data_IF_802652490758
#
_entry.id   IF_802652490758
#
_cell.length_a   1.000
_cell.length_b   1.000
_cell.length_c   1.000
_cell.angle_alpha   90.00
_cell.angle_beta   90.00
_cell.angle_gamma   90.00
#
_symmetry.space_group_name_H-M   'P 1'
#
loop_
_entity.id
_entity.type
_entity.pdbx_description
1 polymer ?
#
# COMPACT_ATOMS: atom_id res chain seq x y z
N UNK A 1 -9.17 11.76 33.83
CA UNK A 1 -8.53 10.86 32.46
C UNK A 1 -9.90 9.87 32.43
N UNK A 2 -9.45 9.67 30.84
CA UNK A 2 -10.29 8.43 30.59
C UNK A 2 -9.23 7.47 30.46
N UNK A 3 -9.27 5.66 30.16
CA UNK A 3 -8.84 5.24 29.70
C UNK A 3 -9.34 4.13 29.16
N UNK A 4 -9.54 4.12 27.74
CA UNK A 4 -10.16 2.91 27.18
C UNK A 4 -9.27 1.94 26.15
N UNK A 5 -9.52 0.66 26.14
CA UNK A 5 -9.11 -0.26 25.46
C UNK A 5 -9.73 -0.45 24.64
N UNK A 6 -8.99 -0.56 23.20
CA UNK A 6 -9.99 -0.99 21.61
C UNK A 6 -8.64 -1.79 21.08
N UNK A 7 -9.36 -2.34 20.19
CA UNK A 7 -9.15 -3.19 19.25
C UNK A 7 -9.75 -4.21 18.43
N UNK A 8 -9.20 -5.19 17.31
CA UNK A 8 -9.28 -5.88 16.46
C UNK A 8 -8.59 -7.02 16.44
N UNK A 9 -9.46 -8.29 15.63
CA UNK A 9 -8.75 -9.68 15.41
C UNK A 9 -9.20 -9.72 14.17
N UNK A 10 -8.70 -9.54 13.12
CA UNK A 10 -8.46 -9.56 11.67
C UNK A 10 -8.02 -10.84 11.30
N UNK A 11 -8.62 -12.22 11.09
CA UNK A 11 -7.30 -13.09 10.44
C UNK A 11 -8.05 -14.10 9.69
N UNK A 12 -7.67 -14.59 8.56
CA UNK A 12 -8.09 -14.93 6.95
C UNK A 12 -7.43 -16.20 6.38
N UNK A 13 -8.12 -17.06 5.47
CA UNK A 13 -7.65 -17.97 4.93
C UNK A 13 -7.08 -17.36 3.62
N UNK A 14 -6.12 -17.37 2.67
CA UNK A 14 -5.79 -16.73 1.13
C UNK A 14 -5.49 -18.33 0.55
N UNK A 15 -6.11 -18.43 -0.55
CA UNK A 15 -5.91 -19.02 -1.91
C UNK A 15 -5.21 -18.45 -2.58
N UNK A 16 -4.50 -18.77 -3.28
CA UNK A 16 -3.36 -18.01 -4.31
C UNK A 16 -3.21 -18.95 -5.69
N UNK A 17 -3.66 -18.84 -6.77
CA UNK A 17 -2.94 -19.74 -8.02
C UNK A 17 -2.09 -18.45 -8.69
N UNK A 18 -0.66 -18.80 -9.71
CA UNK A 18 0.09 -18.25 -10.03
C UNK A 18 -0.02 -18.62 -11.51
N UNK A 19 -0.86 -19.37 -12.23
CA UNK A 19 -0.61 -19.67 -13.29
C UNK A 19 -0.05 -21.60 -13.32
N UNK A 20 0.56 -21.73 -12.55
CA UNK A 20 1.27 -22.78 -12.33
C UNK A 20 0.95 -23.43 -10.91
N UNK A 21 1.08 -22.68 -10.23
CA UNK A 21 1.05 -23.70 -8.93
C UNK A 21 -0.10 -22.87 -7.88
N UNK A 22 -0.49 -23.31 -7.03
CA UNK A 22 -1.58 -22.91 -5.97
C UNK A 22 -1.02 -23.26 -4.62
N UNK A 23 -1.58 -22.39 -3.70
CA UNK A 23 -1.70 -22.90 -2.14
C UNK A 23 -2.84 -22.32 -1.24
N UNK A 24 -2.91 -22.25 -0.08
CA UNK A 24 -3.94 -22.18 0.84
C UNK A 24 -3.16 -21.36 2.08
N UNK A 25 -3.30 -20.05 2.74
CA UNK A 25 -1.99 -19.96 4.03
C UNK A 25 -3.12 -19.33 4.85
N UNK A 26 -2.90 -19.47 5.90
CA UNK A 26 -3.55 -18.78 6.57
C UNK A 26 -2.76 -17.40 6.97
N UNK A 27 -3.35 -16.32 7.11
CA UNK A 27 -2.77 -14.96 7.06
C UNK A 27 -3.43 -14.43 8.09
N UNK A 28 -2.88 -13.49 8.66
CA UNK A 28 -3.31 -11.96 9.29
C UNK A 28 -3.73 -10.71 7.79
N UNK A 29 -4.85 -10.60 7.62
CA UNK A 29 -5.38 -9.40 6.53
C UNK A 29 -4.90 -8.07 6.87
N UNK A 30 -4.11 -7.78 6.04
CA UNK A 30 -2.88 -6.43 6.28
C UNK A 30 -4.15 -5.18 5.82
N UNK A 31 -5.09 -5.48 4.96
CA UNK A 31 -6.26 -4.16 4.88
C UNK A 31 -6.43 -3.48 5.83
N UNK A 32 -6.85 -4.51 7.09
CA UNK A 32 -6.89 -3.75 8.28
C UNK A 32 -6.09 -4.75 9.29
N UNK A 33 -5.01 -4.80 9.40
CA UNK A 33 -4.29 -6.07 10.48
C UNK A 33 -5.46 -5.62 12.11
N UNK A 34 -4.63 -7.21 12.90
CA UNK A 34 -5.27 -7.04 14.18
C UNK A 34 -3.63 -6.63 14.81
N UNK A 35 -4.75 -5.63 15.69
CA UNK A 35 -4.00 -4.79 17.04
C UNK A 35 -4.90 -4.72 18.04
N UNK A 36 -4.03 -4.31 19.21
CA UNK A 36 -4.54 -3.57 20.26
C UNK A 36 -4.48 -2.29 20.57
N UNK A 37 -5.09 -1.24 20.96
CA UNK A 37 -4.82 0.29 21.27
C UNK A 37 -5.04 0.74 22.60
N UNK A 38 -4.50 1.58 23.27
CA UNK A 38 -4.99 2.30 24.20
C UNK A 38 -5.05 3.61 23.84
N UNK A 39 -6.01 4.28 24.40
CA UNK A 39 -6.21 6.06 24.19
C UNK A 39 -6.91 6.63 25.72
N UNK A 40 -6.70 7.49 25.30
CA UNK A 40 -7.02 8.61 26.61
C UNK A 40 -7.17 9.80 26.67
N UNK A 41 -7.96 10.66 27.57
CA UNK A 41 -8.43 11.58 26.93
C UNK A 41 -8.74 12.47 28.75
N UNK A 42 -8.57 13.64 28.43
CA UNK A 42 -8.82 14.54 29.89
C UNK A 42 -9.21 16.19 29.38
N UNK A 43 -10.46 16.72 29.66
CA UNK A 43 -10.52 17.94 30.01
C UNK A 43 -9.47 18.71 30.23
N UNK A 44 -8.75 20.02 29.91
CA UNK A 44 -8.03 20.68 30.83
C UNK A 44 -9.42 21.72 31.16
N UNK A 45 -9.98 22.70 30.39
CA UNK A 45 -11.26 23.37 30.68
C UNK A 45 -12.03 23.01 29.83
N UNK A 46 -13.29 23.99 29.83
CA UNK A 46 -14.34 24.14 28.81
C UNK A 46 -14.29 24.00 27.24
N UNK A 47 -13.05 24.67 27.11
CA UNK A 47 -12.79 24.12 25.15
C UNK A 47 -11.48 24.07 24.91
N UNK A 48 -10.51 23.02 25.84
CA UNK A 48 -9.29 22.25 25.65
C UNK A 48 -9.41 20.81 26.42
N UNK A 49 -8.95 20.18 25.17
CA UNK A 49 -8.95 18.51 26.07
C UNK A 49 -7.30 18.16 25.75
N UNK A 50 -7.01 17.68 26.42
CA UNK A 50 -4.93 17.03 26.45
C UNK A 50 -5.89 15.00 26.08
N UNK A 51 -5.39 14.50 25.63
CA UNK A 51 -4.84 12.53 25.25
C UNK A 51 -3.87 12.49 24.59
N UNK A 52 -3.56 11.36 24.18
CA UNK A 52 -3.08 10.16 23.78
C UNK A 52 -3.49 8.81 23.00
N UNK A 53 -3.01 8.54 22.39
CA UNK A 53 -2.97 7.31 21.70
C UNK A 53 -1.97 5.71 21.64
N UNK A 54 -1.63 4.98 22.14
CA UNK A 54 -0.65 4.09 21.61
C UNK A 54 -1.40 3.05 20.96
N UNK A 55 -0.82 2.42 19.96
CA UNK A 55 -1.13 1.16 19.21
C UNK A 55 -0.33 0.01 18.84
N UNK A 56 -0.75 -0.92 19.04
CA UNK A 56 0.29 -1.79 18.97
C UNK A 56 0.03 -3.06 17.56
N UNK A 57 0.44 -3.25 16.69
CA UNK A 57 -0.27 -4.51 15.45
C UNK A 57 0.38 -5.69 15.76
N UNK A 58 -0.14 -6.54 15.71
CA UNK A 58 -0.21 -7.78 15.75
C UNK A 58 -0.60 -8.74 14.61
N UNK A 59 1.31 -9.31 13.93
CA UNK A 59 0.40 -9.63 12.64
C UNK A 59 1.20 -11.52 12.86
N UNK A 60 0.46 -12.78 12.67
CA UNK A 60 0.85 -14.30 13.06
C UNK A 60 1.66 -14.82 11.70
N UNK A 61 1.09 -14.04 10.49
CA UNK A 61 1.91 -14.32 8.93
C UNK A 61 0.76 -12.53 8.12
N UNK A 62 1.44 -12.25 7.07
CA UNK A 62 1.18 -11.12 6.70
C UNK A 62 0.91 -11.66 5.13
N UNK A 63 -0.86 -10.76 4.76
CA UNK A 63 -0.99 -10.81 3.67
C UNK A 63 -0.64 -10.92 2.56
N UNK A 64 0.04 -9.26 3.18
CA UNK A 64 0.79 -8.15 1.71
C UNK A 64 2.21 -9.12 1.15
N UNK A 65 2.69 -9.41 2.07
CA UNK A 65 4.34 -10.16 2.09
C UNK A 65 3.90 -11.91 2.12
N UNK A 66 3.36 -12.43 2.13
CA UNK A 66 3.60 -14.24 2.04
C UNK A 66 3.59 -14.38 0.27
N UNK A 67 4.57 -15.48 0.13
CA UNK A 67 5.17 -15.66 -1.07
C UNK A 67 5.30 -17.19 -1.36
N UNK A 68 5.25 -17.49 -2.76
CA UNK A 68 5.43 -19.05 -2.59
C UNK A 68 6.39 -19.72 -1.88
N UNK A 69 7.70 -19.14 -1.34
CA UNK A 69 7.84 -19.94 -0.33
C UNK A 69 8.10 -19.61 0.96
N UNK A 70 7.57 -18.65 1.22
CA UNK A 70 7.30 -18.12 2.78
C UNK A 70 5.79 -17.70 3.04
N UNK A 71 4.84 -18.41 3.07
CA UNK A 71 3.83 -18.44 4.01
C UNK A 71 3.32 -17.82 5.20
N UNK A 72 4.57 -16.84 5.93
CA UNK A 72 4.52 -16.34 6.74
C UNK A 72 4.25 -14.58 6.28
N UNK A 73 5.23 -14.74 5.51
CA UNK A 73 5.99 -13.30 4.92
C UNK A 73 6.98 -12.28 6.01
N UNK A 74 7.47 -13.49 6.85
CA UNK A 74 8.92 -13.19 7.78
C UNK A 74 10.05 -12.85 7.02
N UNK A 75 9.91 -11.96 6.04
CA UNK A 75 11.31 -11.83 5.56
C UNK A 75 12.31 -10.53 6.11
N UNK A 76 11.32 -9.85 7.41
CA UNK A 76 11.88 -8.95 8.12
C UNK A 76 11.25 -9.24 9.38
N UNK A 77 11.83 -8.94 10.69
CA UNK A 77 10.93 -8.97 11.72
C UNK A 77 10.09 -7.83 11.93
N UNK A 78 9.88 -6.72 11.18
CA UNK A 78 8.98 -6.07 11.42
C UNK A 78 7.39 -6.62 10.61
N UNK A 79 7.88 -7.75 9.75
CA UNK A 79 6.77 -8.08 8.93
C UNK A 79 5.87 -8.98 9.86
N UNK A 80 6.41 -9.85 10.68
CA UNK A 80 5.47 -10.34 11.74
C UNK A 80 5.85 -10.21 13.30
N UNK A 81 5.04 -10.35 14.22
CA UNK A 81 5.04 -10.18 15.67
C UNK A 81 4.26 -9.03 16.08
N UNK A 82 4.89 -8.38 16.78
CA UNK A 82 4.45 -7.17 17.44
C UNK A 82 5.56 -5.58 16.59
N UNK A 83 4.41 -4.65 16.08
CA UNK A 83 4.56 -3.50 15.29
C UNK A 83 4.38 -2.31 16.14
N UNK A 84 4.91 -1.07 16.69
CA UNK A 84 4.35 0.08 17.22
C UNK A 84 3.75 0.90 16.04
N UNK A 85 2.48 1.48 16.40
CA UNK A 85 1.54 1.72 14.88
C UNK A 85 1.40 3.31 15.56
N UNK A 86 1.02 3.44 16.94
CA UNK A 86 0.65 4.84 16.87
C UNK A 86 1.40 5.20 18.00
N UNK A 87 2.07 6.19 18.45
CA UNK A 87 2.50 6.83 19.96
C UNK A 87 2.75 7.91 19.95
N UNK A 88 1.51 9.17 20.23
CA UNK A 88 1.81 10.30 20.33
C UNK A 88 0.82 10.72 21.43
N UNK A 89 1.06 11.60 21.74
CA UNK A 89 -0.10 12.91 22.16
C UNK A 89 -0.73 14.04 21.67
N UNK A 90 -1.82 14.66 22.21
CA UNK A 90 -2.36 15.64 21.61
C UNK A 90 -3.10 16.83 22.32
N UNK A 91 -3.24 17.79 21.91
CA UNK A 91 -4.01 19.01 22.51
C UNK A 91 -4.84 19.34 21.58
N UNK A 92 -6.53 19.42 22.04
CA UNK A 92 -7.50 19.50 20.67
C UNK A 92 -7.97 21.10 21.92
N UNK A 93 -8.60 22.17 20.79
CA UNK A 93 -9.36 23.09 21.28
C UNK A 93 -10.55 23.23 20.13
N UNK A 94 -12.03 23.32 20.46
CA UNK A 94 -12.66 23.65 19.94
C UNK A 94 -12.99 24.34 18.70
N UNK A 95 -12.61 25.59 18.86
CA UNK A 95 -12.18 26.58 17.91
C UNK A 95 -11.43 26.63 17.26
N UNK A 96 -9.89 26.01 17.76
CA UNK A 96 -8.59 26.08 16.91
C UNK A 96 -8.17 24.95 16.24
N UNK A 97 -9.16 23.86 16.67
CA UNK A 97 -8.81 22.47 16.42
C UNK A 97 -7.48 21.84 17.32
N UNK A 98 -7.06 20.65 16.67
CA UNK A 98 -5.85 20.02 17.29
C UNK A 98 -4.40 19.92 16.84
N UNK A 99 -3.73 19.79 18.02
CA UNK A 99 -1.95 19.77 17.61
C UNK A 99 -1.76 18.10 18.13
N UNK A 100 -0.91 17.57 17.24
CA UNK A 100 -0.73 16.02 17.93
C UNK A 100 1.08 15.51 17.78
N UNK A 101 2.03 15.15 18.49
CA UNK A 101 3.36 14.94 18.41
C UNK A 101 3.32 13.24 18.75
N UNK A 102 4.51 13.04 17.91
CA UNK A 102 5.09 11.53 17.87
C UNK A 102 4.26 10.99 16.80
N UNK A 103 4.57 9.15 16.88
CA UNK A 103 4.40 8.29 16.17
C UNK A 103 3.11 8.41 15.62
N UNK A 104 2.65 8.89 14.35
CA UNK A 104 1.41 8.54 14.23
C UNK A 104 1.29 8.37 11.91
N UNK A 105 0.12 8.84 11.88
CA UNK A 105 -0.27 8.61 10.78
C UNK A 105 -0.26 10.18 10.47
N UNK A 106 0.17 10.62 8.98
CA UNK A 106 0.12 12.11 8.31
C UNK A 106 -1.11 12.64 7.87
N UNK A 107 -0.96 13.88 7.48
CA UNK A 107 -2.07 14.18 6.84
C UNK A 107 -2.81 13.58 5.55
N UNK A 108 -1.80 12.91 4.68
CA UNK A 108 -2.44 12.18 3.67
C UNK A 108 -2.60 10.78 3.94
N UNK A 109 -2.35 10.53 5.08
CA UNK A 109 -2.84 9.06 5.33
C UNK A 109 -4.53 8.19 4.68
N UNK A 110 -4.46 7.36 4.07
CA UNK A 110 -5.77 7.39 3.62
C UNK A 110 -6.73 7.81 2.73
N UNK A 111 -6.15 8.94 2.50
CA UNK A 111 -6.56 9.54 1.37
C UNK A 111 -7.10 9.47 0.18
N UNK A 112 -6.01 8.27 -0.61
CA UNK A 112 -7.09 7.68 -1.91
C UNK A 112 -8.21 6.55 -1.61
N UNK A 113 -8.23 6.60 -0.26
CA UNK A 113 -9.09 4.74 0.33
C UNK A 113 -10.42 5.43 0.94
N UNK A 114 -10.59 6.58 1.12
CA UNK A 114 -11.58 6.95 1.60
C UNK A 114 -13.16 5.95 1.00
N UNK A 115 -14.12 5.12 2.26
CA UNK A 115 -14.76 4.37 2.47
C UNK A 115 -15.63 4.56 3.84
N UNK A 116 -16.70 4.15 3.34
CA UNK A 116 -17.94 4.17 4.21
C UNK A 116 -18.45 3.18 4.17
N UNK A 117 -18.31 2.21 3.65
CA UNK A 117 -18.74 0.93 3.47
C UNK A 117 -17.61 -0.24 4.57
N UNK A 118 -18.17 -1.05 4.42
CA UNK A 118 -17.54 -2.39 5.20
C UNK A 118 -16.28 -2.88 4.46
N UNK A 119 -16.03 -2.78 3.44
CA UNK A 119 -15.44 -3.33 2.69
C UNK A 119 -13.73 -2.61 2.84
N UNK A 120 -13.97 -1.60 3.64
CA UNK A 120 -12.49 -0.56 4.45
C UNK A 120 -12.06 -1.55 5.10
N UNK A 121 -12.47 -2.69 5.76
CA UNK A 121 -11.92 -3.31 6.86
C UNK A 121 -10.93 -4.81 6.26
N UNK A 122 -11.50 -5.30 5.08
CA UNK A 122 -11.01 -6.40 4.79
C UNK A 122 -11.23 -6.51 2.82
N UNK A 123 -11.38 -5.63 2.03
CA UNK A 123 -10.91 -5.04 0.99
C UNK A 123 -10.30 -3.54 0.30
N UNK A 124 -9.68 -3.10 0.96
CA UNK A 124 -9.96 -1.58 0.21
C UNK A 124 -9.26 -1.52 -1.25
N UNK A 125 -10.13 -0.69 -2.29
CA UNK A 125 -10.38 -0.63 -3.43
C UNK A 125 -8.97 -0.35 -4.04
N UNK A 126 -8.12 0.36 -3.27
CA UNK A 126 -7.14 1.31 -3.88
C UNK A 126 -5.48 0.99 -3.43
N UNK A 127 -5.91 0.05 -1.88
CA UNK A 127 -4.36 -0.69 -1.34
C UNK A 127 -4.67 -2.36 -1.70
N UNK A 128 -4.73 -2.38 -3.07
CA UNK A 128 -4.79 -3.47 -3.48
C UNK A 128 -3.49 -4.72 -3.19
N UNK A 129 -2.31 -4.20 -2.85
CA UNK A 129 -1.33 -5.18 -2.64
C UNK A 129 -1.36 -5.61 -0.94
N UNK A 130 -2.18 -5.00 0.09
CA UNK A 130 -2.49 -5.81 0.87
C UNK A 130 -3.00 -7.17 0.86
N UNK A 131 -3.52 -7.38 -0.14
CA UNK A 131 -4.02 -9.24 -0.74
C UNK A 131 -2.99 -9.61 -1.24
N UNK A 132 -2.26 -10.57 -1.13
CA UNK A 132 -1.29 -11.62 -1.87
C UNK A 132 -0.28 -10.97 -2.73
N UNK A 133 -0.22 -9.88 -2.74
CA UNK A 133 0.84 -8.88 -3.72
C UNK A 133 2.58 -9.39 -3.12
N UNK A 134 2.63 -10.26 -1.90
CA UNK A 134 3.91 -10.79 -1.66
C UNK A 134 4.61 -11.81 -2.81
N UNK A 135 3.69 -12.13 -3.27
CA UNK A 135 3.59 -13.31 -4.60
C UNK A 135 5.09 -13.02 -5.62
N UNK A 136 6.00 -13.78 -6.06
CA UNK A 136 7.11 -13.73 -6.85
C UNK A 136 6.22 -13.47 -8.31
N UNK A 137 6.27 -13.08 -9.36
CA UNK A 137 6.21 -13.24 -10.66
C UNK A 137 6.67 -14.50 -11.33
N UNK A 138 5.82 -14.74 -11.90
CA UNK A 138 6.31 -15.66 -12.77
C UNK A 138 6.16 -15.38 -14.31
N UNK A 139 7.23 -15.90 -14.97
CA UNK A 139 7.83 -15.97 -16.51
C UNK A 139 6.58 -16.68 -17.39
N UNK A 140 5.81 -16.14 -17.61
CA UNK A 140 5.43 -16.87 -19.18
C UNK A 140 5.78 -17.73 -19.81
N UNK A 141 7.00 -17.14 -20.14
CA UNK A 141 7.98 -17.97 -21.25
C UNK A 141 8.61 -19.52 -20.95
N UNK A 142 8.65 -19.32 -19.34
CA UNK A 142 9.74 -20.59 -18.88
C UNK A 142 9.07 -20.79 -17.59
N UNK A 143 8.56 -20.60 -17.12
CA UNK A 143 7.66 -21.03 -15.82
C UNK A 143 7.94 -20.62 -14.71
N UNK A 144 9.34 -20.25 -14.36
CA UNK A 144 10.11 -19.98 -13.81
C UNK A 144 9.53 -18.73 -12.72
N UNK A 145 9.80 -18.97 -11.01
CA UNK A 145 9.27 -17.46 -10.21
C UNK A 145 11.24 -16.92 -10.61
N UNK A 146 10.74 -15.47 -10.11
CA UNK A 146 11.60 -14.05 -10.50
C UNK A 146 12.79 -14.19 -8.86
N UNK A 147 12.98 -15.45 -8.48
CA UNK A 147 13.13 -15.48 -7.55
C UNK A 147 15.07 -16.01 -7.87
N UNK A 148 16.03 -15.49 -8.31
CA UNK A 148 17.55 -15.49 -8.15
C UNK A 148 18.19 -16.50 -7.67
N UNK A 149 17.53 -16.99 -6.57
CA UNK A 149 18.30 -17.76 -5.27
C UNK A 149 18.37 -19.25 -6.20
N UNK A 150 19.00 -19.64 -7.11
CA UNK A 150 19.49 -21.12 -7.21
C UNK A 150 20.32 -21.82 -6.33
N UNK A 151 20.87 -20.58 -5.73
CA UNK A 151 21.48 -20.98 -4.40
C UNK A 151 21.19 -20.70 -3.48
N UNK A 152 20.66 -21.66 -2.49
CA UNK A 152 20.86 -21.33 -0.54
C UNK A 152 21.84 -20.48 -0.53
N UNK A 153 21.77 -19.54 -0.68
CA UNK A 153 23.26 -18.23 0.11
C UNK A 153 22.69 -18.43 1.48
N UNK A 154 24.01 -19.29 1.80
CA UNK A 154 24.26 -19.58 3.56
C UNK A 154 24.28 -18.38 4.44
N UNK A 155 23.40 -16.69 3.95
CA UNK A 155 23.33 -15.80 4.84
C UNK A 155 22.06 -16.04 5.48
N UNK A 156 22.46 -16.30 6.59
CA UNK A 156 20.96 -16.46 7.50
C UNK A 156 20.15 -15.24 7.72
N UNK A 157 20.61 -14.70 6.99
CA UNK A 157 19.79 -13.21 7.09
C UNK A 157 19.23 -12.78 5.45
N UNK A 158 18.88 -13.46 4.51
CA UNK A 158 17.85 -13.08 3.71
C UNK A 158 17.16 -13.90 3.45
N UNK A 159 15.66 -14.63 3.77
CA UNK A 159 14.86 -15.12 3.37
C UNK A 159 14.53 -15.80 1.73
N UNK A 160 14.54 -16.81 1.12
CA UNK A 160 13.95 -17.07 -0.12
C UNK A 160 13.06 -16.33 -0.64
N UNK A 161 13.06 -15.54 -1.25
CA UNK A 161 11.97 -14.53 -1.85
C UNK A 161 12.20 -12.95 -1.88
N UNK A 162 13.16 -12.98 -0.75
CA UNK A 162 13.32 -11.31 -0.21
C UNK A 162 14.25 -10.38 -2.33
N UNK A 163 14.68 -11.30 -2.29
CA UNK A 163 15.11 -10.90 -3.77
C UNK A 163 15.17 -10.78 -4.96
N UNK A 164 13.32 -11.53 -4.66
CA UNK A 164 12.41 -11.16 -5.92
C UNK A 164 11.83 -10.06 -6.03
N UNK A 165 11.73 -10.63 -7.56
CA UNK A 165 10.21 -9.11 -7.96
C UNK A 165 9.20 -10.04 -7.61
N UNK A 166 8.11 -9.13 -6.71
CA UNK A 166 6.87 -10.01 -6.39
C UNK A 166 5.90 -8.36 -6.90
N UNK A 167 4.44 -9.40 -6.87
CA UNK A 167 3.33 -7.75 -7.61
C UNK A 167 3.39 -6.44 -6.86
N UNK A 168 3.78 -6.77 -5.23
CA UNK A 168 3.51 -5.93 -4.60
C UNK A 168 4.93 -4.59 -5.16
N UNK A 169 5.89 -4.75 -5.46
CA UNK A 169 7.23 -4.07 -6.11
C UNK A 169 7.17 -3.57 -7.45
N UNK A 170 6.18 -4.01 -7.86
CA UNK A 170 5.77 -2.96 -9.37
C UNK A 170 4.80 -1.79 -8.70
N UNK A 171 3.86 -1.92 -7.73
CA UNK A 171 3.31 -0.34 -7.30
C UNK A 171 3.77 0.31 -6.44
N UNK A 172 4.06 1.58 -7.18
CA UNK A 172 4.51 2.68 -6.35
C UNK A 172 6.30 2.59 -6.31
N UNK A 173 6.79 1.95 -6.95
CA UNK A 173 8.32 1.15 -6.95
C UNK A 173 8.96 1.35 -5.17
N UNK A 174 7.46 1.66 -4.51
CA UNK A 174 7.89 1.34 -2.75
C UNK A 174 7.33 -0.08 -2.34
N UNK A 175 5.96 -0.18 -3.30
CA UNK A 175 5.00 -1.40 -3.05
C UNK A 175 3.98 -0.74 -2.37
N UNK A 176 3.96 0.47 -2.18
CA UNK A 176 2.26 1.29 -1.57
C UNK A 176 2.13 1.85 -2.67
N UNK A 177 1.03 2.78 -3.20
CA UNK A 177 0.16 3.27 -4.30
C UNK A 177 0.77 4.95 -3.76
N UNK A 178 0.86 5.15 -4.96
CA UNK A 178 0.63 6.44 -5.44
C UNK A 178 -0.28 7.97 -4.59
N UNK A 179 0.13 8.73 -4.13
CA UNK A 179 -1.01 9.78 -3.58
C UNK A 179 -0.80 9.88 -2.29
N UNK A 180 -0.57 9.13 -1.62
CA UNK A 180 -0.69 9.51 0.29
C UNK A 180 0.12 8.59 0.49
N UNK A 181 0.25 9.24 1.88
CA UNK A 181 1.35 8.63 2.85
C UNK A 181 1.04 7.93 3.56
N UNK A 182 1.28 6.49 3.08
CA UNK A 182 0.86 5.18 4.28
C UNK A 182 1.49 4.72 5.15
N UNK A 183 2.43 5.66 5.84
CA UNK A 183 2.81 4.72 6.80
C UNK A 183 2.95 5.77 7.67
N UNK A 184 3.18 5.33 9.23
CA UNK A 184 3.13 5.97 10.32
C UNK A 184 4.84 6.82 10.61
N UNK A 185 4.80 7.85 10.74
CA UNK A 185 6.19 9.01 11.06
C UNK A 185 6.54 9.67 12.17
N UNK A 186 7.40 9.99 12.82
CA UNK A 186 7.52 10.78 14.00
C UNK A 186 7.28 12.41 13.43
N UNK A 187 6.16 12.32 13.39
CA UNK A 187 5.78 13.98 12.90
C UNK A 187 5.26 14.85 14.21
N UNK A 188 5.12 16.31 13.77
CA UNK A 188 3.87 17.35 14.32
C UNK A 188 2.73 17.21 12.99
N UNK A 189 1.59 17.06 13.46
CA UNK A 189 0.42 17.19 12.88
C UNK A 189 -0.97 18.19 13.00
N UNK A 190 -1.06 19.27 12.90
CA UNK A 190 -2.46 19.68 12.93
C UNK A 190 -3.36 19.58 12.10
N UNK A 191 -4.48 19.85 12.71
CA UNK A 191 -5.98 19.18 11.67
C UNK A 191 -7.06 20.45 12.27
N UNK A 192 -7.76 20.93 11.65
CA UNK A 192 -8.65 21.83 11.36
C UNK A 192 -10.51 21.70 12.46
N UNK A 193 -10.62 22.95 13.38
CA UNK A 193 -11.87 22.26 13.59
C UNK A 193 -12.63 22.04 12.33
N UNK A 194 -13.78 21.16 12.31
CA UNK A 194 -14.28 20.95 11.16
C UNK A 194 -15.92 22.31 10.94
N UNK A 195 -15.91 22.71 9.53
CA UNK A 195 -16.20 23.84 9.24
C UNK A 195 -17.02 23.42 8.02
N UNK A 196 -18.55 23.38 8.10
CA UNK A 196 -19.53 23.04 7.18
C UNK A 196 -19.02 21.71 6.03
N UNK A 197 -18.26 20.84 7.46
CA UNK A 197 -18.12 19.41 6.77
C UNK A 197 -17.03 19.23 6.44
N UNK A 198 -15.92 20.68 5.87
CA UNK A 198 -13.97 20.43 5.60
C UNK A 198 -13.44 20.62 6.86
N UNK A 199 -12.64 19.53 6.24
CA UNK A 199 -11.35 19.47 7.91
C UNK A 199 -10.53 19.57 7.03
N UNK A 200 -9.14 20.36 7.20
CA UNK A 200 -8.13 20.77 6.78
C UNK A 200 -7.04 19.81 7.49
N UNK A 201 -6.02 19.54 7.35
CA UNK A 201 -4.55 18.84 8.06
C UNK A 201 -3.17 18.77 7.13
N UNK A 202 -2.25 19.32 8.26
CA UNK A 202 -1.28 19.07 8.35
C UNK A 202 -0.31 18.75 8.35
N UNK A 203 0.83 17.84 8.29
CA UNK A 203 2.30 17.21 9.22
C UNK A 203 3.56 17.58 8.48
N UNK A 204 4.58 17.56 9.15
CA UNK A 204 5.40 17.74 9.14
C UNK A 204 6.64 16.80 10.20
N UNK A 205 7.39 16.32 9.65
CA UNK A 205 8.07 15.46 10.63
C UNK A 205 9.22 14.41 9.46
N UNK A 206 10.15 13.69 10.35
CA UNK A 206 11.19 12.81 9.63
C UNK A 206 11.68 13.54 8.50
N UNK A 207 12.89 14.11 8.18
CA UNK A 207 13.51 14.47 7.28
C UNK A 207 13.19 14.96 6.22
N UNK A 208 12.29 16.01 6.38
CA UNK A 208 12.02 16.96 5.88
C UNK A 208 10.34 16.76 4.17
N UNK A 209 9.61 15.57 5.21
CA UNK A 209 8.48 14.94 4.83
C UNK A 209 7.27 16.12 5.44
N UNK A 210 5.99 16.43 4.10
CA UNK A 210 5.41 17.52 4.80
C UNK A 210 4.30 16.77 3.73
N UNK A 211 3.35 17.22 4.47
CA UNK A 211 2.27 17.11 3.72
C UNK A 211 0.89 17.60 4.21
N UNK A 212 -0.07 17.49 3.69
CA UNK A 212 -0.99 18.61 3.58
C UNK A 212 -3.02 17.81 3.06
N UNK A 213 -3.76 17.89 3.73
CA UNK A 213 -5.17 17.25 3.27
C UNK A 213 -6.04 17.75 3.40
N UNK A 214 -7.48 18.13 2.73
CA UNK A 214 -8.45 18.34 2.41
C UNK A 214 -9.62 17.41 2.81
N UNK A 215 -10.36 17.28 3.52
CA UNK A 215 -11.44 16.17 3.23
C UNK A 215 -12.94 16.95 3.60
N UNK A 216 -13.78 16.02 3.41
CA UNK A 216 -15.47 16.94 3.32
C UNK A 216 -15.77 15.40 3.54
N UNK A 217 -16.79 15.41 4.92
CA UNK A 217 -17.87 14.72 5.01
C UNK A 217 -19.53 15.73 5.21
N UNK A 218 -20.48 15.25 4.87
CA UNK A 218 -21.52 15.69 4.57
C UNK A 218 -22.55 14.56 4.13
N UNK A 219 -24.09 15.07 4.82
CA UNK A 219 -25.46 14.19 3.98
C UNK A 219 -26.16 15.28 3.38
N UNK A 220 -26.45 14.87 1.95
CA UNK A 220 -27.46 15.50 1.54
C UNK A 220 -28.80 14.82 0.41
N UNK A 221 -29.72 15.12 0.26
CA UNK A 221 -30.36 14.15 -0.14
C UNK A 221 -30.77 13.00 -0.17
N UNK A 222 -30.26 12.15 0.65
CA UNK A 222 -30.31 10.56 1.04
C UNK A 222 -29.04 10.19 0.26
N UNK A 223 -28.39 10.93 0.22
CA UNK A 223 -26.64 10.28 -0.03
C UNK A 223 -25.55 10.92 1.14
N UNK A 224 -24.93 10.01 1.44
CA UNK A 224 -23.39 10.14 2.56
C UNK A 224 -22.81 10.35 1.63
N UNK A 225 -22.18 11.69 1.60
CA UNK A 225 -20.82 11.83 0.68
C UNK A 225 -19.38 11.63 1.64
N UNK A 226 -18.29 11.29 1.32
CA UNK A 226 -16.60 11.30 2.36
C UNK A 226 -16.01 11.62 1.00
N UNK A 227 -15.20 12.69 0.70
CA UNK A 227 -14.26 12.87 -0.04
C UNK A 227 -13.03 13.80 0.41
N UNK A 228 -11.95 13.15 -0.27
CA UNK A 228 -10.79 14.12 0.25
C UNK A 228 -9.25 13.89 -0.98
N UNK A 229 -8.75 15.34 -0.82
CA UNK A 229 -7.73 15.36 -1.46
C UNK A 229 -6.57 15.61 -0.78
N UNK A 230 -5.48 15.10 -1.36
CA UNK A 230 -4.01 15.47 -0.73
C UNK A 230 -2.69 15.81 -1.53
N UNK A 231 -1.80 16.10 -0.75
CA UNK A 231 -0.38 16.86 -1.23
C UNK A 231 0.30 16.28 -0.36
N UNK A 232 1.62 15.40 -1.15
CA UNK A 232 2.78 15.27 -0.09
C UNK A 232 3.92 15.46 -0.61
N UNK A 233 4.97 15.57 0.07
CA UNK A 233 6.60 16.00 -0.72
C UNK A 233 7.53 15.48 0.56
N UNK A 234 8.58 15.16 -0.18
CA UNK A 234 9.96 14.96 0.50
C UNK A 234 10.82 16.38 -0.31
N UNK A 235 11.60 17.01 0.62
CA UNK A 235 12.23 18.00 -0.31
C UNK A 235 13.71 17.77 -0.10
N UNK A 236 14.32 16.72 1.38
CA UNK A 236 15.67 16.54 0.90
C UNK A 236 16.14 15.11 1.97
N UNK A 237 14.89 14.07 1.74
CA UNK A 237 15.13 12.89 1.88
C UNK A 237 17.03 12.17 2.08
N UNK A 238 17.20 11.63 3.10
CA UNK A 238 18.17 10.82 3.80
C UNK A 238 17.52 8.95 2.79
N UNK A 239 18.10 8.35 2.01
CA UNK A 239 18.05 6.90 1.87
C UNK A 239 17.69 6.23 2.73
N UNK A 240 18.02 6.27 4.50
CA UNK A 240 17.46 4.89 5.41
C UNK A 240 16.39 5.02 6.12
N UNK A 241 15.95 7.15 5.87
CA UNK A 241 14.66 7.14 6.53
C UNK A 241 13.66 7.69 5.78
N UNK A 242 13.51 7.97 4.74
CA UNK A 242 12.68 7.85 3.75
C UNK A 242 12.07 6.62 2.97
N UNK A 243 12.28 5.45 3.66
CA UNK A 243 11.70 4.59 3.07
C UNK A 243 10.33 4.21 2.10
N UNK A 244 9.30 5.73 2.65
CA UNK A 244 8.06 5.44 2.78
C UNK A 244 7.02 6.47 1.75
N UNK A 245 7.88 7.57 1.00
CA UNK A 245 7.14 8.54 0.32
C UNK A 245 8.27 8.71 -0.84
N UNK A 246 9.24 7.90 -1.29
CA UNK A 246 9.82 7.96 -2.26
C UNK A 246 10.66 6.67 -2.23
N UNK A 247 11.08 6.15 -3.46
CA UNK A 247 11.56 5.13 -3.82
C UNK A 247 12.56 4.88 -2.98
N UNK A 248 12.63 3.89 -2.01
CA UNK A 248 13.16 3.93 -0.86
C UNK A 248 15.01 2.38 -1.02
N UNK A 249 15.05 2.41 -2.12
CA UNK A 249 16.29 2.22 -2.52
C UNK A 249 17.14 1.97 -3.69
N UNK A 250 18.10 3.01 -3.12
CA UNK A 250 19.20 3.44 -4.24
C UNK A 250 20.32 2.81 -4.21
N UNK A 251 20.58 1.93 -5.22
CA UNK A 251 21.93 1.72 -5.95
C UNK A 251 22.77 3.61 -6.29
N UNK A 252 23.17 3.99 -4.98
CA UNK A 252 23.33 4.79 -5.71
C UNK A 252 24.11 5.31 -6.71
N UNK A 253 24.20 6.16 -7.59
CA UNK A 253 25.72 5.97 -8.40
C UNK A 253 26.77 6.60 -7.75
N UNK A 254 28.10 6.19 -8.01
CA UNK A 254 29.25 6.56 -7.35
C UNK A 254 29.42 8.29 -7.28
N UNK A 255 29.39 8.94 -6.25
CA UNK A 255 29.30 10.52 -6.41
C UNK A 255 27.80 10.98 -6.54
N UNK A 256 27.00 10.01 -6.65
CA UNK A 256 25.74 10.72 -6.03
C UNK A 256 25.31 10.72 -4.61
N UNK A 257 25.38 11.55 -3.55
CA UNK A 257 25.33 11.86 -1.86
C UNK A 257 23.72 11.12 -1.93
N UNK A 258 23.85 10.23 -0.87
CA UNK A 258 22.22 9.54 -0.44
C UNK A 258 21.03 10.61 0.19
N UNK A 259 21.57 11.63 0.15
CA UNK A 259 21.08 13.20 0.75
C UNK A 259 19.97 13.78 -0.14
N UNK A 260 19.70 13.20 -1.15
CA UNK A 260 19.29 14.03 -2.49
C UNK A 260 18.07 13.29 -3.18
N UNK A 261 17.43 12.50 -2.13
CA UNK A 261 16.17 11.82 -2.22
C UNK A 261 14.60 12.84 -2.18
N UNK A 262 14.30 13.08 -3.52
CA UNK A 262 13.27 14.43 -3.78
C UNK A 262 12.13 13.47 -4.15
N UNK A 263 10.70 13.72 -3.99
CA UNK A 263 9.77 12.70 -4.76
C UNK A 263 8.21 13.94 -3.90
N UNK A 264 7.58 13.48 -4.81
CA UNK A 264 6.47 14.60 -4.45
C UNK A 264 5.28 13.67 -4.52
N UNK A 265 3.69 13.66 -4.28
CA UNK A 265 2.74 12.58 -5.06
C UNK A 265 1.31 13.21 -4.38
N UNK A 266 0.73 13.20 -5.34
CA UNK A 266 -1.04 14.02 -4.80
C UNK A 266 -1.96 12.84 -5.51
N UNK A 267 -2.66 12.97 -4.38
CA UNK A 267 -3.91 11.97 -4.53
C UNK A 267 -5.89 12.53 -3.49
N UNK A 268 -6.23 11.53 -4.03
CA UNK A 268 -7.42 11.36 -3.28
C UNK A 268 -8.78 10.73 -3.87
N UNK A 269 -9.70 10.62 -3.13
CA UNK A 269 -10.83 9.68 -3.03
C UNK A 269 -11.97 10.44 -2.69
N UNK A 270 -13.36 9.60 -3.42
CA UNK A 270 -14.95 9.87 -2.90
C UNK A 270 -14.79 8.25 -2.60
N UNK A 271 -16.01 8.41 -1.32
CA UNK A 271 -17.46 7.54 -0.95
C UNK A 271 -18.41 7.85 -1.41
N UNK A 272 -19.53 7.53 -2.08
CA UNK A 272 -21.20 7.91 -2.15
C UNK A 272 -21.78 6.91 -1.18
N UNK A 273 -22.42 7.05 -1.04
CA UNK A 273 -23.34 5.58 0.07
C UNK A 273 -25.28 6.43 -0.52
N UNK A 274 -25.81 5.82 -0.94
CA UNK A 274 -27.44 5.85 -1.04
C UNK A 274 -27.85 5.73 0.02
N UNK A 275 -28.50 5.94 0.99
CA UNK A 275 -29.31 5.63 2.41
C UNK A 275 -30.13 4.48 2.18
N UNK A 276 -31.24 4.74 1.23
CA UNK A 276 -32.35 4.36 1.08
C UNK A 276 -32.21 3.18 0.35
N UNK A 277 -31.53 2.86 -0.58
CA UNK A 277 -31.13 2.03 -1.73
C UNK A 277 -29.90 0.93 -0.99
N UNK A 278 -28.86 1.56 -0.74
CA UNK A 278 -27.49 0.83 0.11
C UNK A 278 -26.62 0.87 -1.11
N UNK A 279 -27.10 1.50 -2.46
CA UNK A 279 -25.69 1.16 -2.80
C UNK A 279 -24.86 1.88 -3.15
N UNK A 280 -23.58 1.49 -3.59
CA UNK A 280 -22.60 2.73 -2.82
C UNK A 280 -21.55 2.63 -4.35
N UNK A 281 -20.79 3.73 -4.25
CA UNK A 281 -19.30 3.51 -5.05
C UNK A 281 -18.42 4.87 -4.31
N UNK A 282 -17.32 3.87 -3.97
CA UNK A 282 -15.50 4.44 -3.91
C UNK A 282 -15.05 4.07 -5.02
N UNK A 283 -14.05 5.87 -5.34
CA UNK A 283 -13.36 5.76 -6.28
C UNK A 283 -12.26 6.81 -5.92
N UNK A 284 -10.79 6.16 -6.57
CA UNK A 284 -9.66 7.04 -6.07
C UNK A 284 -8.80 6.76 -6.81
N UNK A 285 -7.81 8.13 -6.90
CA UNK A 285 -7.00 8.01 -7.74
C UNK A 285 -5.39 8.54 -6.84
N UNK A 286 -4.33 8.55 -7.40
CA UNK A 286 -3.28 8.94 -7.18
C UNK A 286 -2.00 8.95 -8.22
N UNK A 287 -1.03 10.04 -8.26
CA UNK A 287 0.00 10.41 -8.89
C UNK A 287 1.57 11.03 -8.30
N UNK A 288 2.42 9.74 -8.43
CA UNK A 288 3.98 10.19 -7.41
C UNK A 288 4.54 10.31 -8.54
N UNK A 289 5.53 11.45 -8.18
CA UNK A 289 7.22 11.58 -8.95
C UNK A 289 8.20 11.90 -8.20
N UNK A 290 8.79 11.06 -8.71
CA UNK A 290 10.08 10.58 -7.83
C UNK A 290 11.64 10.78 -8.70
N UNK A 291 12.05 12.08 -8.86
CA UNK A 291 13.27 12.51 -9.15
C UNK A 291 14.40 11.84 -9.10
N UNK A 292 14.46 11.02 -7.70
CA UNK A 292 15.74 10.19 -7.43
C UNK A 292 15.85 9.30 -8.39
N UNK A 293 15.09 8.38 -9.26
CA UNK A 293 14.86 7.50 -10.17
C UNK A 293 15.99 8.09 -11.24
N UNK A 294 15.96 9.17 -12.09
CA UNK A 294 16.64 9.56 -12.94
C UNK A 294 18.12 9.74 -12.38
N UNK A 295 18.59 9.89 -10.83
CA UNK A 295 19.50 9.78 -10.49
C UNK A 295 20.71 8.54 -9.85
N UNK A 296 19.74 7.46 -10.46
CA UNK A 296 20.16 6.24 -9.65
C UNK A 296 21.39 5.63 -10.61
N UNK A 297 22.41 5.34 -10.84
CA UNK A 297 23.51 4.26 -11.57
C UNK A 297 23.07 4.02 -12.33
N UNK A 298 21.68 2.90 -12.49
CA UNK A 298 21.85 2.15 -13.75
C UNK A 298 20.56 3.23 -14.71
N UNK A 299 19.66 4.46 -14.26
CA UNK A 299 19.36 5.14 -15.43
C UNK A 299 19.98 6.68 -15.32
N UNK A 300 21.10 6.83 -14.51
CA UNK A 300 21.87 7.86 -14.97
C UNK A 300 22.42 8.12 -16.42
N UNK A 301 22.44 7.10 -17.22
CA UNK A 301 22.98 7.15 -18.56
C UNK A 301 22.20 6.76 -19.20
N UNK A 302 20.84 6.31 -19.35
CA UNK A 302 19.78 6.46 -20.48
C UNK A 302 18.52 7.37 -20.19
N UNK A 303 18.76 8.12 -21.14
CA UNK A 303 17.47 9.29 -21.89
C UNK A 303 16.17 8.31 -21.72
N UNK A 304 15.12 9.45 -21.44
CA UNK A 304 13.72 9.06 -21.20
C UNK A 304 13.25 8.38 -20.01
N UNK A 305 13.86 8.07 -19.02
CA UNK A 305 13.38 8.03 -17.64
C UNK A 305 12.39 8.27 -16.81
N UNK A 306 11.15 7.76 -17.32
CA UNK A 306 9.69 8.07 -16.87
C UNK A 306 9.68 7.60 -14.99
N UNK A 307 9.69 8.94 -14.33
CA UNK A 307 9.87 8.53 -12.66
C UNK A 307 8.41 8.84 -12.26
N UNK A 308 7.56 8.99 -13.10
CA UNK A 308 6.12 9.07 -12.75
C UNK A 308 5.33 7.62 -12.45
N UNK A 309 4.86 7.66 -11.71
CA UNK A 309 3.68 6.52 -11.27
C UNK A 309 1.92 6.91 -10.96
N UNK A 310 1.75 6.35 -11.55
CA UNK A 310 -0.24 6.89 -11.12
C UNK A 310 -1.05 5.30 -11.02
N UNK A 311 -1.93 5.52 -10.05
CA UNK A 311 -3.12 4.73 -10.33
C UNK A 311 -4.42 5.44 -10.23
N UNK A 312 -5.57 4.69 -10.99
CA UNK A 312 -6.70 4.94 -10.57
C UNK A 312 -8.13 3.65 -10.15
N UNK A 313 -8.61 3.47 -9.30
CA UNK A 313 -9.76 2.24 -8.41
C UNK A 313 -10.92 3.12 -8.49
N UNK A 314 -12.07 2.41 -8.54
CA UNK A 314 -13.17 1.83 -8.43
C UNK A 314 -13.79 0.57 -7.53
N UNK A 315 -14.49 0.94 -6.85
CA UNK A 315 -15.36 -0.34 -6.05
C UNK A 315 -16.94 0.08 -5.91
N UNK A 316 -17.76 -0.47 -6.38
CA UNK A 316 -19.28 -0.33 -6.34
C UNK A 316 -20.19 -1.35 -5.96
N UNK A 317 -20.97 -1.17 -5.55
CA UNK A 317 -22.00 -2.25 -4.65
C UNK A 317 -23.12 -1.28 -4.03
N UNK A 318 -23.70 -2.78 -3.23
CA UNK A 318 -24.27 -2.33 -2.38
C UNK A 318 -24.66 -3.18 -0.55
N UNK A 319 -24.74 -2.12 -0.09
CA UNK A 319 -25.02 -2.51 1.54
C UNK A 319 -25.95 -1.94 2.54
N UNK A 320 -26.65 -3.23 2.94
CA UNK A 320 -27.64 -3.00 3.11
C UNK A 320 -28.18 -3.99 4.29
N UNK A 321 -28.69 -3.73 5.52
CA UNK A 321 -29.23 -5.31 6.31
C UNK A 321 -30.80 -5.98 5.10
N UNK A 322 -30.04 -6.80 4.69
CA UNK A 322 -31.36 -7.98 4.50
C UNK A 322 -31.70 -9.13 5.31
N UNK A 323 -31.06 -9.00 6.68
CA UNK A 323 -31.30 -9.49 7.40
C UNK A 323 -31.47 -8.95 9.04
N UNK A 324 -31.39 -9.74 9.82
CA UNK A 324 -31.61 -9.23 11.37
C UNK A 324 -30.09 -8.99 11.71
N UNK A 325 -28.99 -10.23 10.86
CA UNK A 325 -27.84 -10.22 12.23
C UNK A 325 -27.18 -8.48 12.06
N UNK A 326 -27.08 -8.23 10.49
CA UNK A 326 -26.20 -6.63 10.47
C UNK A 326 -26.26 -6.55 8.65
N UNK A 327 -25.76 -5.77 8.51
CA UNK A 327 -25.55 -5.72 7.30
C UNK A 327 -24.70 -6.40 6.08
N UNK A 328 -25.23 -6.97 4.90
CA UNK A 328 -24.81 -7.32 4.05
C UNK A 328 -24.04 -6.90 3.17
N UNK A 329 -23.01 -7.02 2.66
CA UNK A 329 -22.21 -6.29 1.53
C UNK A 329 -22.03 -6.75 0.02
N UNK A 330 -22.34 -6.75 -1.08
CA UNK A 330 -21.83 -7.76 -2.32
C UNK A 330 -21.43 -6.53 -2.74
N UNK A 331 -20.14 -6.33 -3.98
CA UNK A 331 -19.38 -5.43 -4.43
C UNK A 331 -18.90 -5.93 -5.85
N UNK A 332 -18.22 -5.61 -6.42
CA UNK A 332 -17.34 -5.13 -7.53
C UNK A 332 -15.98 -4.40 -7.39
N UNK A 333 -14.94 -4.62 -8.16
CA UNK A 333 -14.17 -3.84 -7.79
C UNK A 333 -13.48 -4.04 -9.25
N UNK A 334 -12.17 -2.64 -9.23
CA UNK A 334 -11.02 -2.58 -10.64
C UNK A 334 -9.99 -1.40 -9.93
N UNK A 335 -9.20 -1.87 -10.22
CA UNK A 335 -7.86 -1.30 -10.11
C UNK A 335 -6.93 -1.54 -11.51
N UNK A 336 -6.16 0.16 -11.12
CA UNK A 336 -5.57 0.40 -12.49
C UNK A 336 -4.25 1.13 -12.61
N UNK A 337 -3.09 0.49 -12.07
CA UNK A 337 -1.62 1.25 -11.87
C UNK A 337 -0.79 1.07 -12.98
N UNK A 338 -0.25 1.85 -13.72
CA UNK A 338 0.61 2.31 -14.47
C UNK A 338 1.99 3.06 -13.56
N UNK A 339 3.41 2.70 -13.96
CA UNK A 339 4.16 3.22 -13.39
C UNK A 339 5.43 2.75 -14.49
N UNK A 340 5.95 4.51 -14.10
CA UNK A 340 7.58 4.23 -15.08
C UNK A 340 9.24 3.56 -14.55
N UNK A 341 9.92 3.68 -14.98
CA UNK A 341 11.18 3.12 -14.53
C UNK A 341 11.06 2.88 -12.93
N UNK A 342 11.53 1.65 -12.29
CA UNK A 342 11.32 1.16 -10.73
C UNK A 342 12.79 0.73 -10.66
N UNK A 343 12.93 1.23 -9.43
CA UNK A 343 14.93 0.97 -8.82
C UNK A 343 15.02 -0.32 -8.47
N UNK A 344 13.36 -1.18 -8.16
CA UNK A 344 13.54 -2.04 -7.13
C UNK A 344 15.12 -2.99 -7.56
N UNK A 345 14.72 -3.66 -9.09
CA UNK A 345 15.66 -4.57 -9.31
C UNK A 345 16.44 -4.06 -10.95
N UNK A 346 17.59 -4.70 -10.68
CA UNK A 346 18.01 -4.98 -12.82
C UNK A 346 17.80 -6.45 -12.98
N UNK A 347 17.21 -7.05 -13.66
CA UNK A 347 16.94 -8.19 -14.21
C UNK A 347 18.49 -8.68 -14.97
N UNK A 348 18.53 -9.67 -14.59
CA UNK A 348 20.34 -9.90 -14.88
C UNK A 348 19.99 -11.48 -15.94
N UNK A 349 21.24 -12.23 -16.21
CA UNK A 349 21.18 -13.04 -17.46
C UNK A 349 20.10 -14.37 -16.78
N UNK A 350 20.67 -14.85 -15.71
CA UNK A 350 19.67 -15.52 -14.48
C UNK A 350 18.41 -15.77 -14.27
N UNK A 351 17.78 -14.58 -14.54
CA UNK A 351 16.95 -14.12 -14.03
C UNK A 351 15.77 -15.05 -14.96
N UNK A 352 14.07 -15.27 -14.44
CA UNK A 352 13.16 -15.74 -14.62
C UNK A 352 12.80 -14.87 -16.24
N UNK A 353 12.59 -13.70 -15.88
CA UNK A 353 12.26 -12.55 -16.73
C UNK A 353 13.49 -12.23 -17.74
N UNK A 354 14.84 -12.86 -17.82
CA UNK A 354 15.57 -12.13 -18.95
C UNK A 354 15.26 -12.63 -20.36
N UNK A 355 14.68 -11.76 -20.83
CA UNK A 355 14.38 -11.64 -22.58
C UNK A 355 15.66 -12.49 -22.98
N UNK A 356 16.70 -12.74 -22.79
CA UNK A 356 17.88 -13.00 -23.64
C UNK A 356 18.80 -13.89 -22.31
N UNK A 357 18.17 -15.33 -21.73
CA UNK A 357 19.26 -16.28 -21.07
C UNK A 357 20.42 -16.42 -21.52
N UNK A 358 21.80 -16.08 -21.28
CA UNK A 358 22.77 -16.19 -21.82
C UNK A 358 23.86 -15.00 -22.42
N UNK A 359 22.90 -13.69 -22.18
CA UNK A 359 23.67 -12.45 -22.41
C UNK A 359 24.58 -11.82 -21.45
N UNK A 360 25.55 -11.14 -21.40
CA UNK A 360 26.20 -11.06 -20.23
C UNK A 360 25.41 -9.34 -19.61
N UNK A 361 24.70 -8.44 -20.05
CA UNK A 361 24.32 -7.79 -19.47
C UNK A 361 23.10 -7.93 -18.96
N UNK A 362 22.39 -7.07 -17.98
CA UNK A 362 21.18 -6.84 -17.34
C UNK A 362 20.24 -5.94 -17.95
N UNK A 363 19.23 -5.88 -17.35
CA UNK A 363 18.23 -5.19 -17.88
C UNK A 363 17.60 -3.75 -16.96
N UNK A 364 17.75 -3.27 -16.95
CA UNK A 364 16.14 -2.11 -15.98
C UNK A 364 14.99 -2.38 -16.21
N UNK A 365 14.02 -2.56 -15.34
CA UNK A 365 12.87 -2.01 -15.24
C UNK A 365 12.18 -0.64 -15.83
N UNK A 366 11.78 -0.39 -17.04
CA UNK A 366 11.49 0.50 -17.89
C UNK A 366 9.86 1.20 -17.82
N UNK A 367 9.09 0.11 -17.53
CA UNK A 367 7.62 0.00 -17.32
C UNK A 367 7.49 -0.91 -16.40
N UNK A 368 6.44 -0.37 -15.37
CA UNK A 368 5.46 -1.51 -14.92
C UNK A 368 3.69 -1.51 -15.39
N UNK A 369 2.90 -2.21 -15.03
CA UNK A 369 1.72 -1.68 -15.31
C UNK A 369 0.95 -3.16 -14.40
N UNK A 370 0.01 -2.66 -13.32
CA UNK A 370 -1.07 -4.08 -12.54
C UNK A 370 -2.36 -3.33 -12.54
N UNK A 371 -3.45 -4.90 -13.25
CA UNK A 371 -4.72 -4.17 -13.44
C UNK A 371 -5.00 -5.61 -12.31
N UNK A 372 -6.46 -5.15 -11.54
CA UNK A 372 -6.94 -5.83 -10.54
C UNK A 372 -8.20 -5.86 -10.78
N UNK A 373 -9.14 -6.92 -11.11
CA UNK A 373 -10.88 -7.06 -11.42
C UNK A 373 -10.79 -7.57 -10.23
N UNK A 374 -12.38 -7.35 -9.44
CA UNK A 374 -12.37 -7.96 -8.17
C UNK A 374 -13.76 -8.06 -7.47
N UNK A 375 -14.08 -8.69 -6.74
CA UNK A 375 -15.72 -9.07 -6.58
C UNK A 375 -15.72 -9.67 -5.12
N UNK A 376 -16.90 -9.40 -4.10
CA UNK A 376 -17.04 -9.80 -2.95
C UNK A 376 -18.10 -10.03 -2.51
N UNK A 377 -18.40 -10.61 -0.82
CA UNK A 377 -19.67 -10.53 -0.30
C UNK A 377 -19.00 -10.41 1.24
N UNK A 378 -19.94 -9.80 1.85
CA UNK A 378 -19.85 -9.49 3.30
C UNK A 378 -20.98 -9.36 4.21
N UNK A 379 -20.83 -10.13 5.49
CA UNK A 379 -22.12 -10.49 6.21
C UNK A 379 -21.54 -9.25 7.29
N UNK A 380 -22.30 -8.71 8.31
CA UNK A 380 -22.26 -7.90 9.16
C UNK A 380 -22.76 -8.93 10.41
N UNK A 381 -22.23 -8.79 11.20
CA UNK A 381 -22.96 -9.41 12.63
C UNK A 381 -22.93 -8.61 13.71
N UNK A 382 -24.13 -7.50 13.91
CA UNK A 382 -23.53 -6.40 14.74
C UNK A 382 -24.10 -6.69 16.01
N UNK A 383 -24.39 -7.30 16.85
CA UNK A 383 -24.36 -8.39 18.34
C UNK A 383 -22.87 -8.88 18.27
N UNK A 384 -22.31 -9.09 17.88
CA UNK A 384 -20.43 -9.74 17.81
C UNK A 384 -19.69 -8.39 17.48
N UNK A 385 -20.22 -7.94 16.58
CA UNK A 385 -19.27 -6.44 16.28
C UNK A 385 -18.30 -7.54 15.04
N UNK A 386 -19.04 -8.21 14.33
CA UNK A 386 -18.03 -9.28 13.91
C UNK A 386 -18.31 -8.47 11.91
N UNK A 387 -17.42 -8.99 11.35
CA UNK A 387 -17.83 -9.29 9.99
C UNK A 387 -17.26 -10.14 9.65
N UNK A 388 -17.99 -11.46 8.52
CA UNK A 388 -17.20 -12.71 7.78
C UNK A 388 -17.05 -11.74 6.36
N UNK A 389 -16.61 -12.28 5.64
CA UNK A 389 -15.81 -11.90 3.98
C UNK A 389 -15.63 -12.76 3.30
N UNK A 390 -15.56 -12.76 2.22
CA UNK A 390 -15.38 -13.59 1.07
C UNK A 390 -14.93 -12.78 -0.50
N UNK A 391 -13.98 -12.45 -0.44
CA UNK A 391 -13.32 -11.72 -1.85
C UNK A 391 -12.50 -12.45 -2.84
N UNK A 392 -13.07 -12.14 -4.29
CA UNK A 392 -12.11 -13.11 -4.95
C UNK A 392 -11.12 -11.51 -5.99
N UNK A 393 -9.71 -11.59 -6.32
CA UNK A 393 -9.43 -10.84 -7.12
C UNK A 393 -8.14 -11.36 -8.35
N UNK A 394 -8.57 -11.26 -9.40
CA UNK A 394 -7.42 -11.04 -10.78
C UNK A 394 -6.67 -10.24 -10.68
N UNK A 395 -5.27 -10.90 -10.83
CA UNK A 395 -4.42 -9.45 -11.01
C UNK A 395 -3.43 -9.91 -11.96
N UNK A 396 -3.54 -8.91 -13.17
CA UNK A 396 -2.78 -8.72 -14.43
C UNK A 396 -1.31 -8.29 -14.18
N UNK A 397 -0.78 -8.24 -15.22
CA UNK A 397 0.77 -7.23 -14.09
C UNK A 397 1.23 -7.21 -15.71
N UNK A 398 1.99 -6.60 -16.12
CA UNK A 398 2.61 -5.74 -17.45
C UNK A 398 4.43 -5.23 -17.15
N UNK A 399 5.10 -5.82 -17.55
CA UNK A 399 6.36 -5.69 -17.23
C UNK A 399 7.31 -5.15 -18.91
N UNK A 400 7.91 -4.14 -19.06
CA UNK A 400 8.76 -3.83 -19.63
C UNK A 400 10.11 -3.36 -19.30
N UNK A 401 11.67 -3.90 -20.49
CA UNK A 401 12.63 -4.19 -19.68
C UNK A 401 13.77 -3.36 -21.15
N UNK A 402 14.50 -2.43 -20.28
CA UNK A 402 15.38 -1.77 -21.22
C UNK A 402 16.65 -2.53 -21.02
N UNK A 403 17.78 -3.03 -22.26
CA UNK A 403 18.95 -3.30 -22.13
C UNK A 403 20.05 -2.09 -21.41
N UNK A 404 20.67 -2.59 -20.75
CA UNK A 404 21.59 -1.55 -20.27
C UNK A 404 22.89 -1.47 -20.84
N UNK A 405 23.46 -0.90 -21.36
CA UNK A 405 24.81 0.04 -21.77
C UNK A 405 25.58 -0.94 -20.73
N UNK A 406 27.12 -1.32 -21.66
CA UNK A 406 28.44 -2.02 -20.88
C UNK A 406 28.20 -3.47 -21.26
N UNK A 407 27.96 -4.23 -21.78
CA UNK A 407 28.09 -5.33 -22.27
C UNK A 407 28.91 -5.45 -23.92
N UNK A 408 29.88 -6.26 -24.05
CA UNK A 408 30.80 -6.38 -24.97
C UNK A 408 29.69 -7.23 -25.62
N UNK A 409 28.94 -8.15 -25.49
CA UNK A 409 28.24 -8.96 -26.26
C UNK A 409 26.49 -9.23 -25.49
N UNK A 410 25.87 -8.84 -26.62
CA UNK A 410 24.37 -8.92 -26.51
C UNK A 410 23.47 -8.08 -27.19
N UNK A 411 22.05 -8.05 -27.16
CA UNK A 411 21.14 -7.09 -27.65
C UNK A 411 21.70 -5.67 -27.90
N UNK A 412 21.61 -4.48 -28.76
CA UNK A 412 21.43 -3.15 -28.51
C UNK A 412 21.51 -2.82 -27.40
N UNK A 413 22.29 -1.98 -26.88
CA UNK A 413 21.95 -0.75 -25.57
C UNK A 413 21.06 -0.24 -26.26
N UNK A 414 19.67 -0.19 -25.22
CA UNK A 414 18.52 0.57 -25.13
C UNK A 414 17.27 -0.05 -26.03
N UNK A 415 17.78 -1.50 -26.44
CA UNK A 415 16.74 -2.35 -26.84
C UNK A 415 15.50 -2.54 -25.66
N UNK A 416 14.28 -1.85 -26.10
CA UNK A 416 12.89 -2.36 -25.32
C UNK A 416 12.68 -3.37 -25.68
N UNK A 417 11.81 -4.44 -24.48
CA UNK A 417 11.58 -6.00 -24.55
C UNK A 417 10.49 -5.59 -23.59
N UNK A 418 9.57 -6.38 -23.78
CA UNK A 418 8.12 -7.00 -22.99
C UNK A 418 8.77 -8.16 -22.21
N UNK A 419 8.75 -8.41 -20.70
CA UNK A 419 8.66 -10.03 -19.97
C UNK A 419 7.29 -10.28 -19.41
N UNK A 420 6.80 -10.99 -20.68
CA UNK A 420 5.37 -11.70 -20.26
C UNK A 420 5.71 -12.77 -19.15
N UNK A 421 4.38 -12.24 -18.14
CA UNK A 421 4.32 -13.09 -16.59
C UNK A 421 2.82 -13.75 -16.69
N UNK A 422 2.70 -14.66 -15.54
CA UNK A 422 1.36 -15.03 -15.69
C UNK A 422 0.74 -13.98 -14.69
N UNK A 423 -0.37 -14.84 -15.32
CA UNK A 423 -2.10 -14.21 -13.82
C UNK A 423 -1.64 -14.44 -13.00
N UNK A 424 -2.36 -13.69 -11.06
CA UNK A 424 -2.50 -14.36 -10.45
C UNK A 424 -4.19 -14.03 -10.03
N UNK A 425 -4.53 -15.68 -9.47
CA UNK A 425 -5.70 -15.19 -9.03
C UNK A 425 -5.32 -15.52 -7.26
N UNK A 426 -6.66 -14.87 -6.10
CA UNK A 426 -6.67 -14.58 -5.18
C UNK A 426 -8.30 -14.98 -4.85
N UNK A 427 -8.13 -15.77 -3.71
CA UNK A 427 -9.35 -15.76 -2.81
C UNK A 427 -9.21 -15.58 -1.53
N UNK A 428 -9.93 -14.16 -0.84
CA UNK A 428 -9.45 -14.47 0.45
C UNK A 428 -10.88 -14.51 1.68
N UNK A 429 -10.88 -15.75 2.38
CA UNK A 429 -12.12 -15.46 3.73
C UNK A 429 -11.32 -15.60 4.85
N UNK A 430 -12.12 -14.68 5.76
CA UNK A 430 -11.90 -14.60 7.17
C UNK A 430 -13.73 -13.72 7.48
N UNK A 431 -12.66 -13.22 8.59
CA UNK A 431 -13.22 -12.85 9.81
C UNK A 431 -12.60 -11.08 10.77
N UNK A 432 -13.23 -10.40 10.53
CA UNK A 432 -13.07 -9.38 11.35
C UNK A 432 -14.26 -9.42 12.71
N UNK A 433 -13.13 -9.40 13.78
CA UNK A 433 -14.00 -8.76 15.28
C UNK A 433 -13.72 -7.65 16.31
N UNK A 434 -14.13 -6.48 16.38
CA UNK A 434 -14.10 -5.37 16.87
C UNK A 434 -14.35 -5.58 18.63
N UNK A 435 -13.49 -4.90 19.18
CA UNK A 435 -13.51 -4.89 20.70
C UNK A 435 -13.41 -3.40 21.56
#
# INVERSE_FOLDING_TARGET
MSLEVYGQVNEALMYWDDGKESNVYQVTNDNSRTRIGFRGKAKIDADWEAGYRIEIGVRSANSKRSNQFNAKGDGNPADIGLDLRDSYWFVKNKKFGSVSLGMQASATDQITEINQTQTKDFAKYSDVEDTGFGLLLRSAINGRLTNNAVTPTTSATSSPGDNGLTLRRLIGDGGDQPGEGERRFNLIKYESPEIAGFTASASWGEDDFWDLALRYTGEFGGFKVAAGVGYGKVTDGYYLQTKTVCAGRADAAPGVASTDQKCDQFGGSISVVHEATGLFLNAGAGVKNDDYLKKQARFATVAGVDDSQDFWAVQAGIEKKFNEFGKTTIYGEYYDYEGGANSRRTVTQSDALSPDPGAAHGWAIWGTGVEVFGAGIAQGFDKAAMVLYLSYRHVESDLTLKGLTGATSGPASGAIRNAPVEDVDLVMTGAIIKF
#
